data_IF_779804780691
#
_entry.id   IF_779804780691
#
_cell.length_a   1.000
_cell.length_b   1.000
_cell.length_c   1.000
_cell.angle_alpha   90.00
_cell.angle_beta   90.00
_cell.angle_gamma   90.00
#
_symmetry.space_group_name_H-M   'P 1'
#
loop_
_entity.id
_entity.type
_entity.pdbx_description
1 polymer ?
#
# COMPACT_ATOMS: atom_id res chain seq x y z
N UNK A 1 -9.51 -3.92 11.59
CA UNK A 1 -9.04 -3.14 10.19
C UNK A 1 -8.83 -1.54 11.18
N UNK A 2 -7.71 -1.61 11.27
CA UNK A 2 -8.00 0.50 11.53
C UNK A 2 -8.21 1.60 10.43
N UNK A 3 -9.68 2.74 11.10
CA UNK A 3 -9.47 3.33 9.73
C UNK A 3 -8.76 4.18 8.83
N UNK A 4 -7.33 4.23 9.21
CA UNK A 4 -6.31 4.60 8.55
C UNK A 4 -6.02 3.89 7.35
N UNK A 5 -5.80 2.26 7.78
CA UNK A 5 -5.12 1.39 6.49
C UNK A 5 -6.22 0.75 5.27
N UNK A 6 -7.56 1.17 5.61
CA UNK A 6 -8.23 1.38 4.70
C UNK A 6 -8.60 2.61 3.63
N UNK A 7 -7.82 3.66 4.18
CA UNK A 7 -7.54 4.64 3.20
C UNK A 7 -6.76 4.56 2.67
N UNK A 8 -5.18 3.93 3.12
CA UNK A 8 -3.91 3.86 2.35
C UNK A 8 -3.99 3.29 1.38
N UNK A 9 -5.01 1.66 1.18
CA UNK A 9 -5.39 1.00 0.26
C UNK A 9 -5.93 1.46 -1.12
N UNK A 10 -7.00 2.55 -0.46
CA UNK A 10 -7.68 3.30 -1.39
C UNK A 10 -6.80 4.23 -2.40
N UNK A 11 -6.39 4.56 -1.66
CA UNK A 11 -5.12 5.89 -2.16
C UNK A 11 -4.62 4.75 -3.09
N UNK A 12 -3.63 3.82 -2.38
CA UNK A 12 -2.97 2.95 -3.89
C UNK A 12 -3.78 2.40 -4.79
N UNK A 13 -4.86 1.73 -4.75
CA UNK A 13 -5.89 1.44 -6.12
C UNK A 13 -5.96 2.67 -6.84
N UNK A 14 -6.56 3.78 -6.02
CA UNK A 14 -6.68 4.89 -7.02
C UNK A 14 -5.28 5.18 -8.09
N UNK A 15 -4.16 5.48 -7.49
CA UNK A 15 -2.94 5.93 -7.82
C UNK A 15 -2.76 5.01 -8.66
N UNK A 16 -2.73 3.20 -8.65
CA UNK A 16 -2.68 2.44 -9.73
C UNK A 16 -3.73 2.38 -10.87
N UNK A 17 -4.74 2.60 -10.83
CA UNK A 17 -5.61 2.59 -11.63
C UNK A 17 -5.20 4.22 -12.42
N UNK A 18 -5.17 5.00 -11.59
CA UNK A 18 -5.11 6.57 -12.35
C UNK A 18 -3.07 6.16 -13.35
N UNK A 19 -2.36 5.38 -13.12
CA UNK A 19 -0.99 5.27 -13.88
C UNK A 19 -1.91 4.30 -15.18
N UNK A 20 -2.23 2.96 -14.85
CA UNK A 20 -2.89 2.06 -15.55
C UNK A 20 -3.89 2.66 -17.14
N UNK A 21 -4.39 4.18 -16.49
CA UNK A 21 -5.22 4.67 -17.32
C UNK A 21 -4.81 5.94 -18.23
N UNK A 22 -4.13 6.28 -17.57
CA UNK A 22 -3.08 7.56 -18.61
C UNK A 22 -1.74 7.16 -19.29
N UNK A 23 -1.19 6.08 -18.41
CA UNK A 23 0.04 5.81 -18.84
C UNK A 23 0.69 4.24 -19.18
N UNK A 24 0.29 4.36 -20.55
CA UNK A 24 0.46 2.71 -21.11
C UNK A 24 1.90 2.47 -21.72
N UNK A 25 3.08 3.42 -21.59
CA UNK A 25 4.63 3.32 -21.86
C UNK A 25 4.99 3.07 -20.57
N UNK A 26 6.17 2.21 -20.36
CA UNK A 26 7.11 1.90 -19.19
C UNK A 26 8.07 3.06 -18.87
N UNK A 27 7.37 3.88 -18.64
CA UNK A 27 7.68 5.25 -17.68
C UNK A 27 7.55 5.02 -16.43
N UNK A 28 8.69 5.21 -15.64
CA UNK A 28 8.39 5.54 -13.92
C UNK A 28 7.96 6.97 -13.64
N UNK A 29 6.64 6.99 -13.77
CA UNK A 29 5.56 8.11 -13.60
C UNK A 29 5.46 8.91 -12.10
N UNK A 30 5.21 9.62 -11.93
CA UNK A 30 4.66 10.21 -10.67
C UNK A 30 3.76 9.01 -9.89
N UNK A 31 2.59 8.46 -10.70
CA UNK A 31 0.98 7.88 -9.81
C UNK A 31 2.10 6.66 -9.85
N UNK A 32 2.63 6.06 -10.24
CA UNK A 32 3.58 5.08 -9.76
C UNK A 32 4.42 4.47 -8.72
N UNK A 33 5.12 5.71 -8.44
CA UNK A 33 5.82 6.17 -7.11
C UNK A 33 4.45 6.30 -6.07
N UNK A 34 4.20 7.21 -6.42
CA UNK A 34 2.71 7.46 -5.55
C UNK A 34 2.20 5.75 -5.09
N UNK A 35 1.97 5.06 -5.85
CA UNK A 35 0.93 3.92 -5.59
C UNK A 35 2.16 2.92 -4.63
N UNK A 36 3.39 2.68 -5.48
CA UNK A 36 4.57 2.09 -4.41
C UNK A 36 4.71 2.93 -2.85
N UNK A 37 4.85 4.14 -2.52
CA UNK A 37 4.45 4.57 -1.22
C UNK A 37 2.83 4.23 -0.74
N UNK A 38 2.01 4.41 -1.11
CA UNK A 38 0.97 3.93 -0.74
C UNK A 38 1.00 2.43 -0.25
N UNK A 39 1.11 1.72 -0.90
CA UNK A 39 1.14 0.02 -0.59
C UNK A 39 2.12 0.07 0.08
N UNK A 40 3.66 0.41 0.61
CA UNK A 40 4.34 -0.09 1.27
C UNK A 40 4.00 0.82 2.79
N UNK A 41 2.99 1.98 2.85
CA UNK A 41 2.49 2.54 3.99
C UNK A 41 1.45 1.98 4.36
N UNK A 42 0.07 0.54 3.67
CA UNK A 42 -0.94 -0.16 3.94
C UNK A 42 0.25 -1.25 4.10
N UNK A 43 1.19 -1.77 4.03
CA UNK A 43 1.74 -3.08 4.19
C UNK A 43 2.13 -2.64 6.11
N UNK A 44 2.86 -1.58 6.07
CA UNK A 44 3.17 -1.09 7.39
C UNK A 44 2.00 -0.73 8.34
N UNK A 45 0.82 0.11 7.84
CA UNK A 45 -0.30 -0.11 8.73
C UNK A 45 -1.10 -1.11 8.77
N UNK A 46 -0.78 -2.47 8.00
CA UNK A 46 -1.58 -3.69 8.09
C UNK A 46 -0.27 -4.55 9.30
N UNK A 47 1.18 -4.12 9.03
CA UNK A 47 1.91 -5.03 10.04
C UNK A 47 1.95 -4.54 11.71
N UNK A 48 1.48 -2.83 11.60
CA UNK A 48 1.56 -1.98 12.53
C UNK A 48 0.08 -2.41 13.41
N UNK A 49 -1.00 -2.62 12.71
CA UNK A 49 -2.29 -2.62 12.80
C UNK A 49 -2.80 -4.52 14.01
N UNK A 50 -1.68 -5.17 12.69
CA UNK A 50 -2.17 -6.51 13.20
C UNK A 50 -0.70 -6.56 14.14
N UNK A 51 -0.55 -6.02 14.89
CA UNK A 51 0.24 -6.55 16.10
C UNK A 51 1.29 -7.86 15.82
N UNK A 52 1.82 -7.77 14.86
CA UNK A 52 2.36 -9.12 15.08
C UNK A 52 2.76 -9.27 16.31
N UNK A 53 2.22 -10.37 16.97
CA UNK A 53 2.21 -11.28 17.83
C UNK A 53 3.12 -11.99 16.96
N UNK A 54 4.13 -12.04 16.56
CA UNK A 54 4.76 -13.52 16.38
C UNK A 54 5.27 -14.25 17.73
N UNK A 55 3.88 -14.91 17.86
CA UNK A 55 3.75 -15.77 19.20
C UNK A 55 5.36 -16.12 19.20
N UNK A 56 5.33 -16.82 20.71
CA UNK A 56 7.27 -16.88 20.51
C UNK A 56 7.02 -18.32 21.11
N UNK A 57 6.15 -19.19 20.51
CA UNK A 57 5.38 -20.50 20.38
C UNK A 57 6.62 -21.16 19.65
N UNK A 58 7.52 -20.54 18.83
CA UNK A 58 8.85 -21.53 18.56
C UNK A 58 9.90 -20.85 19.22
N UNK A 59 10.27 -20.61 20.19
CA UNK A 59 10.88 -20.27 21.68
C UNK A 59 10.95 -18.83 22.35
#
# INVERSE_FOLDING_TARGET
MSKSAAGFLILALLSGVVHFSLFEETEITLPLVGCGVFAVLFVLALVAGRKIKFDPVLR
#
